data_IF_941687026937
#
_entry.id   IF_941687026937
#
_cell.length_a   1.000
_cell.length_b   1.000
_cell.length_c   1.000
_cell.angle_alpha   90.00
_cell.angle_beta   90.00
_cell.angle_gamma   90.00
#
_symmetry.space_group_name_H-M   'P 1'
#
loop_
_entity.id
_entity.type
_entity.pdbx_description
1 polymer ?
#
# COMPACT_ATOMS: atom_id res chain seq x y z
N UNK A 1 -13.15 -22.63 -13.37
CA UNK A 1 -11.95 -22.67 -14.26
C UNK A 1 -11.81 -21.19 -14.87
N UNK A 2 -10.74 -20.08 -14.91
CA UNK A 2 -10.86 -19.14 -15.67
C UNK A 2 -10.21 -19.72 -17.25
N UNK A 3 -10.76 -18.87 -18.11
CA UNK A 3 -10.65 -19.23 -19.84
C UNK A 3 -9.56 -18.62 -20.49
N UNK A 4 -8.88 -19.25 -21.10
CA UNK A 4 -7.63 -18.74 -21.69
C UNK A 4 -7.26 -17.30 -21.88
N UNK A 5 -8.81 -16.96 -22.63
CA UNK A 5 -8.71 -15.13 -22.85
C UNK A 5 -8.59 -14.59 -21.56
N UNK A 6 -9.51 -14.59 -20.80
CA UNK A 6 -9.11 -14.38 -19.26
C UNK A 6 -7.86 -14.21 -18.62
N UNK A 7 -7.50 -15.49 -18.61
CA UNK A 7 -5.87 -15.53 -18.26
C UNK A 7 -4.92 -14.14 -19.09
N UNK A 8 -5.01 -14.21 -20.27
CA UNK A 8 -4.24 -13.74 -20.88
C UNK A 8 -4.42 -12.00 -20.82
N UNK A 9 -5.63 -11.99 -20.64
CA UNK A 9 -6.18 -10.20 -20.01
C UNK A 9 -5.49 -9.39 -18.96
N UNK A 10 -5.72 -10.72 -17.73
CA UNK A 10 -5.26 -10.87 -16.46
C UNK A 10 -3.72 -10.64 -16.57
N UNK A 11 -3.15 -11.63 -17.25
CA UNK A 11 -1.84 -11.36 -17.27
C UNK A 11 -1.34 -10.05 -18.44
N UNK A 12 -1.48 -9.57 -18.86
CA UNK A 12 -1.37 -8.09 -19.73
C UNK A 12 -1.75 -6.97 -18.46
N UNK A 13 -2.56 -7.14 -17.91
CA UNK A 13 -2.90 -6.11 -16.57
C UNK A 13 -1.60 -6.13 -15.62
N UNK A 14 -1.36 -7.40 -15.30
CA UNK A 14 -0.41 -7.45 -14.26
C UNK A 14 0.94 -7.09 -14.68
N UNK A 15 1.36 -7.20 -15.86
CA UNK A 15 2.50 -6.76 -16.24
C UNK A 15 2.50 -5.74 -16.89
N UNK A 16 1.21 -4.56 -16.95
CA UNK A 16 1.40 -2.81 -17.49
C UNK A 16 0.76 -2.18 -16.31
N UNK A 17 0.47 -3.20 -14.89
CA UNK A 17 0.24 -2.27 -13.57
C UNK A 17 1.25 -1.84 -12.92
N UNK A 18 1.21 -0.33 -12.86
CA UNK A 18 2.28 0.67 -11.87
C UNK A 18 1.97 0.60 -10.62
N UNK A 19 2.96 0.47 -9.94
CA UNK A 19 3.04 0.72 -8.35
C UNK A 19 3.73 2.53 -8.32
N UNK A 20 3.61 2.84 -6.73
CA UNK A 20 4.35 4.03 -6.51
C UNK A 20 5.85 3.30 -6.35
N UNK A 21 6.66 4.47 -6.46
CA UNK A 21 8.26 3.73 -6.81
C UNK A 21 8.53 3.02 -5.50
N UNK A 22 8.32 3.61 -4.38
CA UNK A 22 8.24 2.58 -3.10
C UNK A 22 8.24 1.16 -3.06
N UNK A 23 7.43 0.77 -4.05
CA UNK A 23 6.81 -0.32 -4.22
C UNK A 23 7.90 -1.35 -5.84
N UNK A 24 8.47 -2.01 -5.35
CA UNK A 24 9.82 -3.21 -5.83
C UNK A 24 9.21 -4.06 -6.54
N UNK A 25 8.07 -4.21 -7.26
CA UNK A 25 7.35 -5.26 -7.38
C UNK A 25 7.19 -5.01 -8.93
N UNK A 26 7.14 -6.31 -9.71
CA UNK A 26 7.09 -6.19 -11.33
C UNK A 26 6.43 -7.96 -11.41
N UNK A 27 5.51 -8.26 -12.23
CA UNK A 27 4.71 -9.53 -12.38
C UNK A 27 5.58 -9.96 -13.49
N UNK A 28 6.40 -10.30 -13.55
CA UNK A 28 6.93 -11.34 -14.53
C UNK A 28 6.85 -12.72 -14.90
N UNK A 29 5.66 -13.30 -14.00
CA UNK A 29 5.72 -14.59 -14.25
C UNK A 29 3.96 -13.60 -13.82
N UNK A 30 3.12 -14.86 -15.40
CA UNK A 30 1.83 -15.08 -15.61
C UNK A 30 1.00 -15.68 -14.22
N UNK A 31 -0.60 -15.55 -14.20
CA UNK A 31 -1.03 -15.97 -13.20
C UNK A 31 -1.39 -17.67 -13.17
N UNK A 32 -1.02 -18.09 -14.14
CA UNK A 32 -1.25 -19.62 -14.23
C UNK A 32 0.54 -20.07 -13.48
N UNK A 33 1.56 -19.24 -13.73
CA UNK A 33 3.07 -19.67 -12.48
C UNK A 33 2.82 -18.92 -11.58
N UNK A 34 1.57 -19.07 -10.93
CA UNK A 34 1.49 -18.57 -9.39
C UNK A 34 2.08 -18.93 -8.25
N UNK A 35 2.87 -19.79 -8.36
CA UNK A 35 4.08 -21.13 -7.89
C UNK A 35 5.14 -20.26 -7.43
N UNK A 36 5.66 -19.41 -8.62
CA UNK A 36 6.93 -18.81 -8.93
C UNK A 36 6.80 -17.38 -8.70
N UNK A 37 5.55 -17.15 -7.73
CA UNK A 37 5.42 -15.89 -7.43
C UNK A 37 6.31 -15.86 -5.94
N UNK A 38 6.80 -14.47 -5.74
CA UNK A 38 7.55 -14.15 -4.17
C UNK A 38 7.03 -13.88 -3.20
N UNK A 39 6.55 -13.79 -2.21
CA UNK A 39 5.60 -13.34 -1.24
C UNK A 39 4.99 -11.82 -1.52
N UNK A 40 5.94 -11.03 -1.66
CA UNK A 40 5.71 -9.87 -1.97
C UNK A 40 4.60 -9.16 -3.69
N UNK A 41 4.52 -9.98 -4.16
CA UNK A 41 3.56 -10.90 -5.21
C UNK A 41 2.05 -10.79 -5.00
N UNK A 42 2.21 -12.07 -4.18
CA UNK A 42 1.17 -12.45 -3.43
C UNK A 42 0.68 -11.33 -2.28
N UNK A 43 1.53 -10.74 -1.82
CA UNK A 43 0.83 -9.24 -0.44
C UNK A 43 0.28 -8.61 -1.69
N UNK A 44 1.11 -8.16 -2.66
CA UNK A 44 -0.07 -7.05 -3.32
C UNK A 44 -0.97 -7.21 -3.95
N UNK A 45 -0.95 -8.28 -4.69
CA UNK A 45 -2.27 -9.19 -5.30
C UNK A 45 -3.21 -9.56 -4.03
N UNK A 46 -2.94 -9.61 -3.53
CA UNK A 46 -3.81 -10.04 -2.15
C UNK A 46 -4.66 -8.48 -1.46
N UNK A 47 -3.68 -7.46 -1.78
CA UNK A 47 -4.13 -6.42 -0.76
C UNK A 47 -4.70 -5.13 -1.69
N UNK A 48 -4.21 -5.46 -2.76
CA UNK A 48 -4.23 -4.25 -3.48
C UNK A 48 -4.69 -3.99 -5.03
N UNK A 49 -4.58 -5.70 -5.99
CA UNK A 49 -4.93 -5.16 -7.13
C UNK A 49 -5.58 -6.71 -7.43
N UNK A 50 -5.30 -7.78 -6.68
CA UNK A 50 -6.40 -9.08 -6.82
C UNK A 50 -7.75 -9.18 -6.77
N UNK A 51 -8.38 -8.41 -6.10
CA UNK A 51 -9.81 -8.29 -6.31
C UNK A 51 -10.48 -7.94 -7.24
N UNK A 52 -10.14 -6.82 -7.51
CA UNK A 52 -10.55 -5.85 -9.51
C UNK A 52 -10.34 -6.48 -10.37
N UNK A 53 -9.32 -7.03 -10.04
CA UNK A 53 -8.75 -8.47 -11.64
C UNK A 53 -9.68 -9.62 -12.07
N UNK A 54 -9.95 -10.13 -10.33
CA UNK A 54 -11.07 -11.52 -10.62
C UNK A 54 -12.58 -11.44 -10.46
N UNK A 55 -12.45 -9.67 -10.16
CA UNK A 55 -14.55 -9.62 -10.88
C UNK A 55 -14.49 -9.73 -11.91
N UNK A 56 -14.11 -9.14 -12.87
CA UNK A 56 -14.41 -9.37 -14.22
C UNK A 56 -14.15 -10.84 -14.69
N UNK A 57 -13.30 -11.63 -14.00
CA UNK A 57 -12.98 -12.80 -14.46
C UNK A 57 -13.73 -14.40 -14.38
N UNK A 58 -13.37 -14.62 -12.59
CA UNK A 58 -14.45 -15.29 -11.50
C UNK A 58 -15.68 -15.38 -11.59
N UNK A 59 -16.18 -16.66 -11.55
CA UNK A 59 -18.03 -16.61 -10.97
C UNK A 59 -17.98 -15.75 -9.86
N UNK A 60 -19.44 -15.16 -9.45
CA UNK A 60 -19.84 -14.09 -8.31
C UNK A 60 -19.79 -14.51 -7.20
N UNK A 61 -19.73 -15.91 -7.08
CA UNK A 61 -19.48 -17.01 -5.60
C UNK A 61 -18.49 -16.97 -5.35
N UNK A 62 -17.24 -17.36 -6.04
CA UNK A 62 -15.77 -17.45 -6.17
C UNK A 62 -15.20 -15.61 -5.54
N UNK A 63 -15.61 -14.89 -6.43
CA UNK A 63 -14.75 -13.60 -5.95
C UNK A 63 -15.43 -13.27 -4.95
N UNK A 64 -16.72 -13.07 -4.66
CA UNK A 64 -17.35 -12.85 -2.89
C UNK A 64 -16.45 -13.47 -2.01
N UNK A 65 -16.17 -15.10 -2.11
CA UNK A 65 -15.34 -15.08 -1.11
C UNK A 65 -14.05 -15.01 -1.16
N UNK A 66 -13.61 -14.67 -2.39
CA UNK A 66 -12.02 -13.98 -2.66
C UNK A 66 -11.73 -12.50 -1.78
N UNK A 67 -13.14 -12.16 -1.58
CA UNK A 67 -13.18 -10.26 -1.30
C UNK A 67 -13.15 -10.75 0.14
N UNK A 68 -14.07 -11.66 0.78
CA UNK A 68 -13.97 -12.09 2.01
C UNK A 68 -12.62 -11.86 2.99
N UNK A 69 -12.04 -12.62 2.64
CA UNK A 69 -10.63 -12.66 2.29
C UNK A 69 -10.20 -12.17 2.51
N UNK A 70 -9.35 -11.07 1.16
CA UNK A 70 -8.71 -10.36 0.95
C UNK A 70 -9.12 -9.02 1.96
N UNK A 71 -10.44 -8.92 2.52
CA UNK A 71 -10.92 -7.81 3.43
C UNK A 71 -10.10 -8.22 4.75
N UNK A 72 -10.69 -9.55 5.32
CA UNK A 72 -10.31 -9.97 6.19
C UNK A 72 -8.33 -9.99 6.40
N UNK A 73 -7.65 -10.00 5.41
CA UNK A 73 -6.26 -9.92 5.32
C UNK A 73 -5.34 -8.59 5.74
N UNK A 74 -6.55 -7.52 4.82
CA UNK A 74 -6.13 -6.12 4.75
C UNK A 74 -6.77 -5.27 6.13
N UNK A 75 -7.55 -5.81 7.04
CA UNK A 75 -8.12 -5.53 8.10
C UNK A 75 -6.97 -6.08 9.16
N UNK A 76 -6.43 -7.06 9.01
CA UNK A 76 -4.85 -7.31 9.65
C UNK A 76 -4.34 -6.98 9.75
N UNK A 77 -3.36 -6.43 8.54
CA UNK A 77 -2.00 -6.28 8.23
C UNK A 77 -1.96 -5.15 8.72
N UNK A 78 -3.22 -4.08 8.95
CA UNK A 78 -2.82 -2.52 9.38
C UNK A 78 -4.21 -2.40 9.99
N UNK A 79 -4.46 -2.61 11.53
CA UNK A 79 -5.93 -2.37 12.03
C UNK A 79 -6.05 -1.11 12.66
N UNK A 80 -6.81 -0.29 12.35
CA UNK A 80 -6.67 0.96 13.17
C UNK A 80 -7.81 0.63 14.24
N UNK A 81 -8.85 -0.25 14.66
CA UNK A 81 -9.24 -0.46 15.74
C UNK A 81 -9.02 -1.68 16.78
N UNK A 82 -9.35 -2.06 17.55
CA UNK A 82 -9.76 -3.28 17.62
C UNK A 82 -11.32 -3.80 17.03
N UNK A 83 -12.30 -3.02 16.91
CA UNK A 83 -13.61 -3.37 16.43
C UNK A 83 -13.27 -3.74 14.73
N UNK A 84 -11.83 -3.63 14.48
CA UNK A 84 -11.60 -4.33 12.74
C UNK A 84 -10.86 -5.63 12.63
N UNK A 85 -10.15 -5.77 14.20
CA UNK A 85 -9.92 -7.13 14.29
C UNK A 85 -10.76 -8.38 14.88
N UNK A 86 -11.82 -7.94 15.28
CA UNK A 86 -13.19 -8.78 15.88
C UNK A 86 -14.15 -8.81 14.39
N UNK A 87 -14.34 -7.70 13.51
CA UNK A 87 -14.67 -8.08 12.55
C UNK A 87 -14.21 -8.72 11.75
N UNK A 88 -12.72 -8.89 11.73
CA UNK A 88 -11.89 -9.85 10.65
C UNK A 88 -12.24 -11.13 11.68
N UNK A 89 -11.91 -11.42 13.05
CA UNK A 89 -12.29 -12.63 13.39
C UNK A 89 -13.69 -13.60 13.25
N UNK A 90 -14.64 -12.56 12.58
CA UNK A 90 -16.03 -13.08 12.08
C UNK A 90 -16.17 -13.30 10.69
N UNK A 91 -15.04 -12.51 10.10
CA UNK A 91 -15.14 -12.86 8.35
C UNK A 91 -14.38 -14.32 8.38
N UNK A 92 -12.87 -14.47 9.05
CA UNK A 92 -12.99 -16.14 8.79
C UNK A 92 -13.01 -16.67 9.55
N UNK A 93 -14.24 -16.47 10.55
CA UNK A 93 -15.04 -17.91 10.62
C UNK A 93 -15.96 -18.12 9.75
N UNK A 94 -16.48 -17.17 9.30
CA UNK A 94 -17.72 -17.12 8.52
C UNK A 94 -17.22 -17.75 7.05
N UNK A 95 -15.72 -17.37 6.69
CA UNK A 95 -15.11 -18.36 5.26
C UNK A 95 -14.99 -19.39 5.60
N UNK A 96 -14.33 -19.74 6.53
CA UNK A 96 -13.68 -21.39 6.81
C UNK A 96 -14.96 -21.71 6.83
N UNK A 97 -16.06 -21.55 7.19
CA UNK A 97 -17.52 -22.39 7.40
C UNK A 97 -18.36 -22.93 5.90
N UNK A 98 -17.99 -21.56 4.80
CA UNK A 98 -18.71 -21.69 3.85
C UNK A 98 -17.02 -22.15 2.47
N UNK A 99 -16.35 -22.31 2.96
CA UNK A 99 -14.88 -22.89 2.10
C UNK A 99 -15.53 -23.70 1.63
N UNK A 100 -16.13 -25.06 2.31
CA UNK A 100 -15.67 -26.57 1.59
C UNK A 100 -17.23 -26.47 0.43
N UNK A 101 -17.91 -25.53 0.69
CA UNK A 101 -19.28 -25.69 -0.26
C UNK A 101 -18.79 -25.08 -1.77
N UNK A 102 -17.64 -23.96 -1.23
CA UNK A 102 -17.53 -23.20 -2.44
C UNK A 102 -16.59 -24.10 -3.49
N UNK A 103 -15.21 -24.52 -2.64
CA UNK A 103 -13.88 -25.33 -3.25
C UNK A 103 -13.86 -26.94 -3.28
N UNK A 104 -14.64 -27.63 -2.32
CA UNK A 104 -15.04 -28.42 -2.17
C UNK A 104 -14.38 -28.76 -1.09
N UNK A 105 -14.50 -29.96 -0.71
CA UNK A 105 -14.20 -30.32 0.65
C UNK A 105 -12.32 -30.77 1.35
N UNK A 106 -11.90 -30.93 0.25
CA UNK A 106 -10.19 -31.02 0.62
C UNK A 106 -9.71 -29.44 0.96
N UNK A 107 -10.39 -28.53 0.33
CA UNK A 107 -9.44 -27.22 1.04
C UNK A 107 -9.78 -27.14 2.46
N UNK A 108 -10.04 -28.14 3.33
CA UNK A 108 -9.54 -28.42 4.76
C UNK A 108 -8.27 -28.35 4.94
N UNK A 109 -7.77 -27.51 4.87
CA UNK A 109 -5.97 -27.84 5.37
C UNK A 109 -6.23 -27.19 6.61
N UNK A 110 -4.82 -27.98 7.43
CA UNK A 110 -4.16 -27.39 8.18
C UNK A 110 -4.10 -25.99 8.23
N UNK A 111 -3.25 -25.12 7.06
CA UNK A 111 -3.30 -23.62 6.78
C UNK A 111 -4.51 -22.60 6.78
N UNK A 112 -5.61 -23.32 6.55
CA UNK A 112 -6.51 -23.04 6.36
C UNK A 112 -6.90 -22.51 8.14
N UNK A 113 -6.96 -23.48 9.01
CA UNK A 113 -7.35 -23.34 10.27
C UNK A 113 -6.20 -22.73 10.93
N UNK A 114 -5.43 -22.86 10.70
CA UNK A 114 -4.18 -21.78 11.32
C UNK A 114 -4.35 -20.25 11.04
N UNK A 115 -5.18 -19.71 9.99
CA UNK A 115 -6.06 -18.45 9.63
C UNK A 115 -7.02 -17.97 10.88
N UNK A 116 -7.83 -18.72 11.50
CA UNK A 116 -8.10 -18.94 12.93
C UNK A 116 -7.96 -17.77 13.71
N UNK A 117 -6.30 -17.95 13.98
CA UNK A 117 -5.47 -17.62 15.50
C UNK A 117 -4.69 -16.54 15.22
N UNK A 118 -4.62 -15.96 13.40
CA UNK A 118 -4.47 -14.78 13.16
C UNK A 118 -4.89 -13.18 13.49
N UNK A 119 -6.73 -12.91 13.65
CA UNK A 119 -7.16 -12.05 14.81
C UNK A 119 -6.51 -12.11 16.45
N UNK A 120 -6.31 -13.16 16.83
CA UNK A 120 -5.68 -13.36 18.26
C UNK A 120 -4.26 -12.86 18.11
N UNK A 121 -3.48 -13.00 16.94
CA UNK A 121 -1.98 -12.86 17.31
C UNK A 121 -1.96 -11.69 17.16
N UNK A 122 -2.83 -10.74 16.32
CA UNK A 122 -2.59 -9.57 15.80
C UNK A 122 -3.33 -8.73 17.02
N UNK A 123 -3.98 -9.01 18.02
CA UNK A 123 -4.32 -8.24 19.32
C UNK A 123 -3.14 -8.73 19.81
N UNK A 124 -2.26 -9.50 19.92
CA UNK A 124 -1.02 -10.21 20.82
C UNK A 124 0.52 -9.19 20.49
N UNK A 125 0.34 -8.96 19.46
CA UNK A 125 1.55 -8.91 18.95
C UNK A 125 1.93 -7.57 17.56
N UNK A 126 0.46 -6.78 17.53
CA UNK A 126 0.03 -5.45 16.24
C UNK A 126 0.15 -6.54 14.96
N UNK A 127 -0.40 -5.34 14.36
CA UNK A 127 -0.87 -5.77 12.69
C UNK A 127 0.20 -6.82 12.00
N UNK A 128 -0.51 -7.15 10.87
CA UNK A 128 0.27 -8.12 10.23
C UNK A 128 1.57 -7.73 9.50
N UNK A 129 1.39 -6.08 8.98
CA UNK A 129 2.62 -5.87 8.57
C UNK A 129 3.78 -5.50 9.13
N UNK A 130 3.70 -5.56 10.72
CA UNK A 130 4.86 -5.80 11.39
C UNK A 130 5.33 -7.30 11.74
N UNK A 131 4.44 -7.84 12.29
CA UNK A 131 4.76 -9.37 12.90
C UNK A 131 4.54 -10.53 11.62
N UNK A 132 4.47 -10.24 10.35
CA UNK A 132 4.97 -11.48 9.03
C UNK A 132 5.78 -11.40 8.70
N UNK A 133 6.00 -12.12 8.27
CA UNK A 133 7.82 -12.64 7.73
C UNK A 133 8.13 -11.89 6.45
N UNK A 134 7.34 -11.31 5.81
CA UNK A 134 7.44 -10.63 4.21
C UNK A 134 8.76 -9.90 4.35
N UNK A 135 8.48 -8.77 5.39
CA UNK A 135 10.08 -7.75 5.94
C UNK A 135 11.40 -8.94 5.61
N UNK A 136 11.09 -10.16 6.21
CA UNK A 136 12.70 -10.68 5.88
C UNK A 136 12.66 -11.70 4.72
N UNK A 137 11.76 -12.22 4.30
CA UNK A 137 12.02 -12.73 2.82
C UNK A 137 12.63 -11.76 1.59
N UNK A 138 12.03 -10.56 1.54
CA UNK A 138 12.59 -9.57 0.78
C UNK A 138 14.00 -9.08 1.26
N UNK A 139 14.34 -8.83 2.14
CA UNK A 139 15.55 -8.45 2.61
C UNK A 139 16.84 -9.74 2.79
N UNK A 140 16.12 -10.99 2.91
CA UNK A 140 17.05 -12.06 2.82
C UNK A 140 16.65 -12.90 1.07
N UNK A 141 17.82 -12.17 0.55
CA UNK A 141 17.93 -13.01 -1.03
C UNK A 141 18.33 -14.47 -0.76
N UNK A 142 17.45 -15.26 0.09
CA UNK A 142 17.86 -17.05 0.31
C UNK A 142 15.92 -17.17 -0.44
N UNK A 143 15.97 -17.84 -1.78
CA UNK A 143 15.42 -18.89 -2.46
C UNK A 143 15.70 -20.21 -0.82
N UNK A 144 14.36 -20.34 -0.32
CA UNK A 144 13.56 -21.56 0.25
C UNK A 144 12.40 -21.18 0.91
N UNK A 145 11.44 -21.52 1.36
CA UNK A 145 10.33 -21.51 1.78
C UNK A 145 10.56 -22.29 2.99
N UNK A 146 9.71 -21.37 4.16
CA UNK A 146 10.00 -21.90 5.12
C UNK A 146 9.56 -21.30 6.55
N UNK A 147 7.70 -20.87 6.87
CA UNK A 147 7.60 -20.44 8.04
C UNK A 147 9.14 -19.90 8.93
N UNK A 148 8.22 -18.15 9.38
CA UNK A 148 8.90 -17.26 10.58
C UNK A 148 7.74 -16.90 11.26
N UNK A 149 7.96 -16.80 12.41
CA UNK A 149 7.34 -16.17 13.33
C UNK A 149 8.70 -14.77 13.82
N UNK A 150 8.12 -13.70 13.57
CA UNK A 150 9.06 -12.83 13.67
C UNK A 150 8.23 -11.15 14.40
N UNK A 151 8.24 -11.64 15.77
CA UNK A 151 9.67 -10.65 16.45
C UNK A 151 10.09 -11.20 16.86
N UNK A 152 10.36 -12.37 17.75
CA UNK A 152 10.51 -13.38 18.54
C UNK A 152 12.22 -13.63 17.99
N UNK A 153 12.00 -14.05 16.43
CA UNK A 153 12.78 -14.46 15.61
C UNK A 153 14.37 -13.57 15.61
N UNK A 154 13.82 -12.08 15.35
CA UNK A 154 14.99 -11.45 15.23
C UNK A 154 15.48 -11.01 16.35
N UNK A 155 15.13 -11.02 17.63
CA UNK A 155 15.35 -10.59 19.11
C UNK A 155 16.33 -11.77 19.44
N UNK A 156 15.75 -13.15 18.72
CA UNK A 156 16.13 -14.25 19.47
C UNK A 156 17.01 -15.12 18.32
N UNK A 157 17.55 -14.33 17.00
CA UNK A 157 18.55 -14.20 16.55
C UNK A 157 19.59 -13.27 17.11
N UNK A 158 19.33 -12.06 16.90
CA UNK A 158 20.23 -10.58 17.94
C UNK A 158 20.83 -11.29 19.40
N UNK A 159 19.89 -12.04 20.14
CA UNK A 159 20.60 -12.77 21.42
C UNK A 159 21.18 -14.49 20.86
N UNK A 160 21.16 -14.97 20.06
CA UNK A 160 21.82 -15.86 19.54
C UNK A 160 23.14 -15.67 19.00
N UNK A 161 23.36 -14.44 18.22
CA UNK A 161 24.10 -13.91 17.47
C UNK A 161 25.00 -13.57 18.91
N UNK A 162 24.38 -12.62 19.40
CA UNK A 162 25.00 -12.02 20.61
C UNK A 162 25.71 -13.15 21.93
N UNK A 163 25.06 -14.34 22.11
CA UNK A 163 25.50 -15.38 22.75
C UNK A 163 26.38 -16.36 21.96
N UNK A 164 26.53 -16.01 20.20
CA UNK A 164 27.32 -17.10 20.03
C UNK A 164 28.80 -16.37 19.78
N UNK A 165 28.92 -14.55 20.02
CA UNK A 165 29.69 -13.42 20.12
C UNK A 165 29.79 -13.47 21.43
N UNK A 166 29.36 -13.99 22.36
CA UNK A 166 29.50 -13.85 24.20
C UNK A 166 30.86 -14.88 24.47
N UNK A 167 30.41 -15.77 23.52
CA UNK A 167 31.03 -17.15 23.95
C UNK A 167 32.21 -17.76 22.66
N UNK A 168 32.85 -16.43 23.73
CA UNK A 168 34.70 -17.02 23.33
C UNK A 168 35.38 -17.52 22.48
N UNK A 169 34.70 -17.82 20.92
CA UNK A 169 35.46 -18.25 19.94
C UNK A 169 35.66 -16.92 18.88
N UNK A 170 35.76 -15.98 19.24
CA UNK A 170 36.09 -14.75 18.00
C UNK A 170 37.95 -14.12 18.94
N UNK A 171 38.36 -13.86 17.96
CA UNK A 171 40.27 -13.33 18.34
C UNK A 171 39.61 -12.28 18.66
N UNK A 172 40.38 -11.79 20.31
CA UNK A 172 40.16 -10.59 20.58
C UNK A 172 40.37 -9.40 20.24
N UNK A 173 40.72 -9.34 18.99
CA UNK A 173 41.24 -8.09 17.79
C UNK A 173 39.60 -7.81 17.27
N UNK A 174 39.05 -9.15 16.67
CA UNK A 174 37.12 -8.65 16.50
C UNK A 174 36.41 -8.55 17.28
N UNK A 175 36.55 -9.07 18.45
CA UNK A 175 35.30 -8.16 19.66
C UNK A 175 35.70 -6.49 19.89
N UNK A 176 37.29 -6.61 19.97
CA UNK A 176 37.30 -4.56 20.02
C UNK A 176 36.81 -4.01 19.05
N UNK A 177 36.71 -4.47 17.62
CA UNK A 177 36.38 -4.08 16.53
C UNK A 177 35.09 -3.80 16.49
N UNK A 178 34.08 -4.76 17.17
CA UNK A 178 32.48 -5.16 17.16
C UNK A 178 32.26 -3.80 18.17
N UNK A 179 32.98 -4.05 19.41
CA UNK A 179 32.53 -2.62 20.69
C UNK A 179 32.72 -1.82 20.02
N UNK A 180 34.05 -1.34 19.47
CA UNK A 180 33.83 0.36 19.40
C UNK A 180 32.56 0.47 17.81
N UNK A 181 32.48 -0.36 16.97
CA UNK A 181 31.61 0.04 15.85
C UNK A 181 30.10 -0.13 16.58
N UNK A 182 29.69 -1.15 17.84
CA UNK A 182 28.24 -0.52 18.68
C UNK A 182 28.46 0.70 19.39
N UNK A 183 29.62 0.28 20.04
CA UNK A 183 29.78 2.49 20.94
C UNK A 183 29.91 3.30 19.76
N UNK A 184 30.35 3.31 18.62
CA UNK A 184 29.94 4.22 17.64
C UNK A 184 28.33 4.37 17.02
N UNK A 185 27.35 3.14 16.69
CA UNK A 185 26.51 3.54 16.51
C UNK A 185 25.43 3.77 17.93
N UNK A 186 25.87 3.69 19.14
CA UNK A 186 25.05 4.05 20.57
C UNK A 186 25.58 5.66 20.55
N UNK A 187 26.92 6.06 20.45
CA UNK A 187 27.33 7.40 20.32
C UNK A 187 27.07 7.95 19.42
N UNK A 188 26.40 7.48 18.17
CA UNK A 188 26.03 8.45 16.73
C UNK A 188 24.99 9.55 17.65
N UNK A 189 24.88 10.68 17.25
CA UNK A 189 23.97 11.90 17.56
C UNK A 189 22.77 10.88 17.14
N UNK A 190 21.49 11.26 17.67
CA UNK A 190 20.20 11.11 16.93
C UNK A 190 19.83 11.25 15.58
N UNK A 191 19.85 10.36 14.73
CA UNK A 191 18.99 10.73 13.36
C UNK A 191 18.27 11.69 13.49
N UNK A 192 19.02 13.43 13.06
CA UNK A 192 18.18 14.10 12.66
C UNK A 192 17.19 13.73 11.59
N UNK A 193 15.62 13.82 11.46
CA UNK A 193 14.73 13.95 10.65
C UNK A 193 14.81 14.98 9.33
N UNK A 194 15.14 14.43 8.33
CA UNK A 194 15.08 15.01 6.77
C UNK A 194 14.44 16.18 7.39
N UNK A 195 13.87 17.64 7.01
CA UNK A 195 12.74 18.40 6.95
C UNK A 195 11.83 18.27 5.73
N UNK A 196 10.49 17.88 5.56
CA UNK A 196 10.10 18.28 4.53
C UNK A 196 10.66 19.11 3.51
N UNK A 197 10.44 18.96 2.34
CA UNK A 197 11.01 19.69 1.24
C UNK A 197 10.52 19.38 -0.49
N UNK A 198 10.21 20.32 -0.78
CA UNK A 198 10.02 20.67 -2.28
C UNK A 198 11.23 20.30 -3.30
N UNK A 199 10.92 19.44 -4.30
CA UNK A 199 12.04 18.90 -4.89
C UNK A 199 11.65 19.66 -7.06
N UNK A 200 12.61 19.55 -7.46
CA UNK A 200 12.63 20.28 -8.84
C UNK A 200 12.14 21.02 -9.47
N UNK A 201 11.92 22.30 -8.94
CA UNK A 201 10.89 23.33 -9.04
C UNK A 201 10.70 23.64 -10.10
N UNK A 202 9.73 24.49 -10.83
CA UNK A 202 9.19 24.85 -11.78
C UNK A 202 8.46 26.56 -11.72
N UNK A 203 8.74 26.75 -13.30
CA UNK A 203 8.20 28.52 -13.03
C UNK A 203 6.42 28.01 -13.47
N UNK A 204 5.68 28.55 -13.06
CA UNK A 204 4.45 28.21 -13.54
C UNK A 204 4.03 28.70 -15.12
N UNK A 205 4.76 29.28 -15.79
CA UNK A 205 5.12 29.27 -17.32
C UNK A 205 5.36 28.34 -18.44
N UNK A 206 5.47 26.91 -17.46
CA UNK A 206 6.76 26.30 -18.15
C UNK A 206 5.35 25.30 -18.70
N UNK A 207 5.55 25.54 -20.20
CA UNK A 207 4.94 24.40 -20.98
C UNK A 207 4.38 23.14 -20.58
N UNK A 208 4.98 22.16 -19.49
CA UNK A 208 4.66 21.16 -19.02
C UNK A 208 2.92 21.06 -18.34
N UNK A 209 3.01 22.73 -17.55
CA UNK A 209 2.08 22.52 -17.08
C UNK A 209 0.64 23.74 -17.55
N UNK A 210 0.83 24.02 -19.03
CA UNK A 210 -0.05 24.19 -19.72
C UNK A 210 -1.53 23.91 -19.64
N UNK A 211 -1.65 22.59 -19.33
CA UNK A 211 -2.88 22.12 -19.97
C UNK A 211 -3.76 22.23 -18.58
N UNK A 212 -3.19 22.65 -17.00
CA UNK A 212 -3.61 22.76 -16.16
C UNK A 212 -3.73 24.12 -15.44
N UNK A 213 -2.72 24.88 -16.08
CA UNK A 213 -2.49 26.93 -15.80
C UNK A 213 -3.82 26.83 -15.30
N UNK A 214 -4.41 27.38 -16.14
CA UNK A 214 -6.06 28.12 -16.32
C UNK A 214 -7.13 27.81 -14.81
N UNK A 215 -6.97 26.53 -15.18
CA UNK A 215 -8.31 25.92 -13.50
C UNK A 215 -6.79 26.45 -12.23
N UNK A 216 -5.73 25.93 -12.55
CA UNK A 216 -4.94 26.35 -11.30
C UNK A 216 -5.11 28.08 -10.80
N UNK A 217 -5.03 28.56 -11.73
CA UNK A 217 -4.99 29.79 -11.47
C UNK A 217 -6.30 30.85 -11.05
N UNK A 218 -7.18 30.10 -11.57
CA UNK A 218 -8.91 30.23 -11.01
C UNK A 218 -8.69 29.82 -9.76
N UNK A 219 -8.68 28.43 -8.92
CA UNK A 219 -8.58 28.58 -7.56
C UNK A 219 -7.45 29.08 -7.17
N UNK A 220 -5.99 29.39 -7.55
CA UNK A 220 -4.85 30.53 -6.74
C UNK A 220 -5.59 31.65 -6.50
N UNK A 221 -6.75 32.25 -7.19
CA UNK A 221 -6.85 33.61 -7.11
C UNK A 221 -7.68 33.35 -6.05
N UNK A 222 -8.54 32.69 -5.45
CA UNK A 222 -9.44 32.48 -4.02
C UNK A 222 -8.86 32.01 -3.19
N UNK A 223 -7.64 31.35 -3.31
CA UNK A 223 -6.60 30.82 -2.21
C UNK A 223 -5.54 31.36 -2.01
N UNK A 224 -5.38 32.96 -2.62
CA UNK A 224 -3.95 33.40 -2.14
C UNK A 224 -4.18 34.65 -2.65
N UNK A 225 -3.85 35.54 -1.92
CA UNK A 225 -3.76 37.11 -1.67
C UNK A 225 -2.50 37.70 -2.57
N UNK A 226 -1.83 37.11 -2.80
CA UNK A 226 -0.23 37.52 -3.91
C UNK A 226 0.52 36.15 -4.28
N UNK A 227 0.36 36.12 -5.28
CA UNK A 227 1.06 35.54 -6.47
C UNK A 227 2.44 35.26 -6.59
N UNK A 228 3.89 36.01 -6.20
CA UNK A 228 4.60 36.55 -5.98
C UNK A 228 6.04 35.49 -5.39
N UNK A 229 4.69 34.90 -4.40
CA UNK A 229 5.48 34.41 -3.28
C UNK A 229 5.01 33.04 -3.21
N UNK A 230 5.10 32.33 -4.51
CA UNK A 230 4.33 30.87 -4.68
C UNK A 230 6.20 30.00 -5.60
N UNK A 231 6.38 28.92 -5.06
CA UNK A 231 7.12 28.03 -5.86
C UNK A 231 6.64 26.88 -5.98
N UNK A 232 6.50 26.36 -7.07
CA UNK A 232 5.92 25.16 -7.82
C UNK A 232 7.46 24.03 -7.77
N UNK A 233 6.86 23.12 -7.53
CA UNK A 233 7.50 21.27 -7.04
C UNK A 233 6.96 20.27 -8.07
N UNK A 234 7.51 19.61 -8.88
CA UNK A 234 7.26 18.34 -9.33
C UNK A 234 7.00 17.06 -8.22
N UNK A 235 8.12 17.28 -7.42
CA UNK A 235 7.98 16.27 -5.88
C UNK A 235 8.42 16.83 -4.84
N UNK A 236 7.83 16.05 -3.90
CA UNK A 236 7.66 16.56 -2.61
C UNK A 236 8.42 15.25 -1.69
N UNK A 237 9.41 15.49 -1.05
CA UNK A 237 9.81 14.64 -0.20
C UNK A 237 9.41 14.98 1.62
N UNK A 238 8.76 14.03 1.90
CA UNK A 238 8.46 13.73 3.54
C UNK A 238 8.85 12.90 4.04
N UNK A 239 10.15 13.50 5.03
CA UNK A 239 10.66 12.40 6.01
C UNK A 239 11.54 11.16 5.09
N UNK A 240 10.84 9.71 5.04
CA UNK A 240 11.42 8.81 4.12
C UNK A 240 10.50 8.86 3.15
N UNK A 241 8.89 9.50 2.80
CA UNK A 241 8.43 9.53 1.55
C UNK A 241 8.76 10.33 0.41
N UNK A 242 8.92 10.00 -0.40
CA UNK A 242 8.61 10.56 -1.65
C UNK A 242 7.23 10.73 -2.66
N UNK A 243 7.02 11.86 -3.23
CA UNK A 243 5.45 12.08 -3.72
C UNK A 243 5.92 12.62 -5.25
N UNK A 244 5.53 12.14 -6.32
CA UNK A 244 5.53 12.64 -7.69
C UNK A 244 4.35 13.69 -7.70
N UNK A 245 4.38 14.19 -8.97
CA UNK A 245 3.50 15.28 -10.07
C UNK A 245 3.11 14.22 -11.03
N UNK A 246 1.97 14.19 -11.55
CA UNK A 246 1.44 13.75 -13.44
C UNK A 246 2.37 14.59 -13.95
N UNK A 247 2.85 15.26 -13.91
CA UNK A 247 3.78 16.46 -14.61
C UNK A 247 5.35 15.75 -14.96
N UNK A 248 5.82 14.59 -13.86
CA UNK A 248 6.94 14.37 -13.59
C UNK A 248 7.07 13.60 -14.32
N UNK A 249 7.86 13.75 -15.76
CA UNK A 249 8.51 12.34 -16.80
C UNK A 249 9.29 11.19 -16.66
N UNK A 250 9.94 11.35 -15.38
CA UNK A 250 10.89 10.19 -15.17
C UNK A 250 10.13 9.03 -14.26
N UNK A 251 11.38 7.71 -14.62
CA UNK A 251 10.07 7.18 -15.52
C UNK A 251 9.02 6.72 -15.32
N UNK A 252 7.89 6.75 -16.56
CA UNK A 252 6.53 6.93 -16.48
C UNK A 252 6.27 5.15 -15.57
N UNK A 253 7.03 4.34 -15.25
CA UNK A 253 6.77 3.36 -14.88
C UNK A 253 5.96 3.25 -13.33
N UNK A 254 6.01 4.45 -12.86
CA UNK A 254 5.73 4.56 -11.03
C UNK A 254 4.50 5.93 -11.25
N UNK A 255 3.39 5.43 -9.97
CA UNK A 255 2.39 6.21 -10.11
C UNK A 255 2.12 6.93 -8.78
N UNK A 256 3.23 6.99 -8.07
CA UNK A 256 3.75 8.34 -7.12
C UNK A 256 2.83 9.54 -6.90
N UNK A 257 1.74 9.78 -7.84
CA UNK A 257 1.27 10.94 -7.48
C UNK A 257 -0.52 10.62 -7.25
N UNK A 258 -0.32 9.39 -6.85
CA UNK A 258 -2.12 9.33 -6.30
C UNK A 258 -1.99 9.03 -5.21
N UNK A 259 -2.80 9.42 -4.39
CA UNK A 259 -2.87 9.65 -3.10
C UNK A 259 -4.43 9.60 -2.41
N UNK A 260 -4.46 9.27 -1.46
CA UNK A 260 -5.29 9.62 -0.31
C UNK A 260 -5.36 10.74 0.78
N UNK A 261 -5.91 11.54 1.07
CA UNK A 261 -5.67 12.68 2.03
C UNK A 261 -7.03 12.82 2.84
N UNK A 262 -6.75 13.34 4.16
CA UNK A 262 -8.25 13.54 4.67
C UNK A 262 -9.08 15.36 4.77
N UNK A 263 -10.45 15.55 3.79
CA UNK A 263 -10.95 16.14 4.11
C UNK A 263 -11.50 17.12 4.82
N UNK A 264 -12.27 17.69 5.32
CA UNK A 264 -12.74 18.91 5.89
C UNK A 264 -13.22 18.55 7.03
N UNK A 265 -14.14 17.81 6.57
CA UNK A 265 -15.02 16.46 7.15
C UNK A 265 -14.47 15.48 7.83
N UNK A 266 -12.86 15.23 7.73
CA UNK A 266 -12.20 14.11 8.22
C UNK A 266 -12.34 12.91 7.25
N UNK A 267 -13.47 12.90 6.01
CA UNK A 267 -13.62 11.71 5.42
C UNK A 267 -12.21 11.88 4.79
N UNK A 268 -11.96 10.12 4.10
CA UNK A 268 -10.73 9.88 3.51
C UNK A 268 -11.25 10.49 1.78
N UNK A 269 -10.87 11.16 0.78
CA UNK A 269 -10.56 11.30 -0.52
C UNK A 269 -9.50 11.24 -0.86
N UNK A 270 -9.76 10.76 -2.65
CA UNK A 270 -8.69 10.64 -3.33
C UNK A 270 -8.34 11.25 -4.51
N UNK A 271 -6.81 12.07 -5.08
CA UNK A 271 -6.45 12.72 -5.63
C UNK A 271 -5.60 12.26 -6.44
N UNK A 272 -5.43 13.04 -7.70
CA UNK A 272 -3.76 12.47 -8.53
C UNK A 272 -3.26 14.35 -8.45
N UNK A 273 -1.96 14.09 -7.81
CA UNK A 273 -1.16 15.05 -7.65
C UNK A 273 -0.93 15.91 -9.07
N UNK A 274 -1.24 16.68 -9.42
CA UNK A 274 -0.52 17.93 -10.61
C UNK A 274 0.50 18.09 -10.34
N UNK A 275 0.38 19.08 -9.58
CA UNK A 275 1.91 19.91 -9.03
C UNK A 275 1.67 20.48 -7.20
N UNK A 276 3.00 20.14 -6.64
CA UNK A 276 3.32 21.07 -5.18
C UNK A 276 3.71 22.44 -5.18
N UNK A 277 2.88 22.91 -4.46
CA UNK A 277 3.51 24.65 -4.51
C UNK A 277 3.77 24.87 -2.82
N UNK A 278 4.66 25.76 -2.46
CA UNK A 278 4.97 26.01 -0.93
C UNK A 278 4.49 27.56 -1.49
N UNK A 279 3.75 28.24 0.00
CA UNK A 279 3.02 29.20 -0.02
C UNK A 279 3.37 29.83 1.22
N UNK A 280 4.00 30.55 1.73
CA UNK A 280 4.54 31.10 2.92
C UNK A 280 5.59 29.94 3.52
N UNK A 281 4.74 29.52 4.75
CA UNK A 281 6.01 28.25 5.54
C UNK A 281 5.45 26.90 4.92
N UNK A 282 3.53 27.04 4.60
CA UNK A 282 3.26 25.90 4.09
C UNK A 282 3.64 25.32 2.81
N UNK A 283 3.43 23.72 2.64
CA UNK A 283 3.61 23.06 1.39
C UNK A 283 1.61 22.56 1.34
N UNK A 284 1.49 22.81 -0.07
CA UNK A 284 0.08 22.11 -0.80
C UNK A 284 0.57 21.30 -1.70
N UNK A 285 -0.66 20.69 -2.56
CA UNK A 285 -0.79 20.17 -3.32
C UNK A 285 -1.83 20.43 -3.99
N UNK A 286 -2.05 21.33 -5.37
CA UNK A 286 -2.92 21.05 -6.20
C UNK A 286 -2.83 19.75 -6.96
N UNK A 287 -4.62 18.98 -6.62
CA UNK A 287 -5.00 18.13 -6.83
C UNK A 287 -6.25 18.07 -7.93
N UNK A 288 -6.01 16.46 -8.78
CA UNK A 288 -7.68 16.68 -9.78
C UNK A 288 -7.82 15.16 -8.60
N UNK A 289 -9.76 15.95 -8.49
CA UNK A 289 -10.12 14.83 -7.51
C UNK A 289 -10.63 13.54 -7.74
N UNK A 290 -10.95 12.93 -7.41
CA UNK A 290 -11.69 11.53 -7.86
C UNK A 290 -12.69 11.65 -6.74
N UNK A 291 -14.49 11.50 -7.43
CA UNK A 291 -15.54 11.09 -7.21
C UNK A 291 -16.08 9.86 -6.84
N UNK A 292 -17.09 9.55 -5.93
CA UNK A 292 -17.51 8.17 -5.38
C UNK A 292 -18.16 7.97 -6.96
N UNK A 293 -18.41 7.08 -7.26
CA UNK A 293 -19.53 6.40 -8.14
C UNK A 293 -20.51 6.00 -7.76
N UNK A 294 -21.49 6.25 -8.76
CA UNK A 294 -23.07 5.56 -8.25
C UNK A 294 -22.80 3.81 -8.12
N UNK A 295 -22.36 3.23 -8.57
CA UNK A 295 -21.97 1.59 -7.75
C UNK A 295 -21.14 1.23 -6.77
N UNK A 296 -20.74 0.42 -5.99
CA UNK A 296 -19.99 -0.02 -5.39
C UNK A 296 -19.44 -1.43 -5.71
N UNK A 297 -18.01 -1.83 -4.76
CA UNK A 297 -17.61 -3.05 -4.79
C UNK A 297 -19.07 -4.11 -4.76
N UNK A 298 -19.50 -3.72 -2.94
CA UNK A 298 -20.66 -4.57 -2.84
C UNK A 298 -21.98 -4.59 -3.95
N UNK A 299 -22.12 -3.98 -4.42
CA UNK A 299 -23.06 -4.26 -5.78
C UNK A 299 -22.86 -5.29 -6.66
N UNK A 300 -20.95 -5.96 -6.99
CA UNK A 300 -20.60 -6.85 -7.46
C UNK A 300 -20.74 -8.04 -7.27
N UNK A 301 -20.90 -8.24 -5.31
CA UNK A 301 -20.37 -9.31 -5.00
C UNK A 301 -21.58 -9.55 -3.85
N UNK A 302 -21.77 -11.01 -3.92
CA UNK A 302 -22.74 -11.41 -2.83
C UNK A 302 -22.20 -11.53 -1.35
N UNK A 303 -21.88 -10.85 -0.68
CA UNK A 303 -21.60 -10.94 0.96
C UNK A 303 -22.49 -10.15 1.61
N UNK A 304 -22.42 -10.51 3.12
CA UNK A 304 -23.77 -10.33 3.79
C UNK A 304 -23.64 -8.72 4.14
N UNK A 305 -25.05 -8.46 4.45
CA UNK A 305 -24.98 -6.95 4.45
C UNK A 305 -24.41 -5.60 5.57
N UNK A 306 -24.50 -6.64 6.51
CA UNK A 306 -23.26 -6.06 7.56
C UNK A 306 -21.43 -5.86 7.29
N UNK A 307 -21.19 -6.32 6.23
CA UNK A 307 -20.04 -6.77 6.09
C UNK A 307 -19.98 -5.68 4.48
N UNK A 308 -21.10 -5.04 3.71
CA UNK A 308 -20.94 -4.12 2.64
C UNK A 308 -20.42 -3.15 2.78
N UNK A 309 -20.76 -2.06 3.96
CA UNK A 309 -20.03 -0.96 4.08
C UNK A 309 -18.99 -0.67 4.05
N UNK A 310 -18.44 -2.03 5.03
CA UNK A 310 -16.84 -1.84 5.28
C UNK A 310 -15.98 -2.00 4.23
N UNK A 311 -16.33 -3.59 2.59
CA UNK A 311 -16.00 -3.69 2.00
C UNK A 311 -15.90 -2.55 0.69
N UNK A 312 -16.66 -1.69 1.06
CA UNK A 312 -16.90 -0.65 0.33
C UNK A 312 -15.83 0.72 0.15
N UNK A 313 -15.32 0.78 1.99
CA UNK A 313 -14.36 1.38 2.65
C UNK A 313 -13.08 0.94 1.76
N UNK A 314 -12.66 -0.04 1.86
CA UNK A 314 -11.59 -1.00 1.89
C UNK A 314 -10.96 -1.40 0.01
N UNK A 315 -12.09 -1.07 -0.62
CA UNK A 315 -11.86 -1.22 -1.70
C UNK A 315 -12.69 0.02 -2.36
N UNK A 316 -12.29 1.12 -2.61
CA UNK A 316 -13.60 2.18 -2.71
C UNK A 316 -13.39 2.06 -4.51
N UNK A 317 -14.71 2.66 -5.50
CA UNK A 317 -14.93 2.19 -6.67
C UNK A 317 -14.76 4.12 -6.84
N UNK A 318 -14.29 4.92 -7.80
CA UNK A 318 -14.09 5.93 -7.75
C UNK A 318 -13.93 6.25 -9.73
N UNK A 319 -14.25 7.32 -9.96
CA UNK A 319 -14.04 8.11 -11.26
C UNK A 319 -13.47 9.31 -11.13
N UNK A 320 -11.86 9.46 -12.39
CA UNK A 320 -11.27 10.81 -12.14
C UNK A 320 -12.59 11.80 -12.35
N UNK A 321 -12.33 13.02 -11.53
CA UNK A 321 -13.64 14.11 -12.05
C UNK A 321 -12.69 15.30 -12.78
N UNK A 322 -13.36 16.28 -13.00
CA UNK A 322 -12.59 17.82 -13.52
C UNK A 322 -12.63 18.97 -12.45
N UNK A 323 -13.23 17.97 -10.86
CA UNK A 323 -12.83 19.38 -9.78
C UNK A 323 -11.24 19.24 -9.61
N UNK A 324 -11.07 20.23 -9.21
CA UNK A 324 -9.60 20.74 -8.53
C UNK A 324 -9.62 21.57 -7.42
N UNK A 325 -8.26 20.84 -6.77
CA UNK A 325 -8.52 21.46 -5.07
C UNK A 325 -6.90 21.86 -4.89
N UNK A 326 -6.74 22.62 -3.87
CA UNK A 326 -5.77 22.76 -3.54
C UNK A 326 -5.83 21.31 -1.29
N UNK A 327 -4.96 20.75 -1.31
CA UNK A 327 -4.37 19.94 0.06
C UNK A 327 -3.81 20.22 0.41
N UNK A 328 -3.33 20.71 1.83
CA UNK A 328 -2.55 21.03 2.81
C UNK A 328 -1.70 19.46 2.72
N UNK A 329 0.08 19.39 2.89
CA UNK A 329 0.49 18.13 2.41
C UNK A 329 0.18 17.66 4.02
N UNK A 330 -0.12 18.09 4.90
CA UNK A 330 0.14 17.76 6.37
C UNK A 330 -1.43 16.77 6.06
N UNK A 331 -2.51 16.95 5.39
CA UNK A 331 -3.89 16.18 5.53
C UNK A 331 -3.37 14.73 4.19
N UNK A 332 -2.25 15.00 3.47
CA UNK A 332 -2.10 13.49 2.82
C UNK A 332 -2.21 12.20 3.59
N UNK A 333 -2.57 11.13 3.71
CA UNK A 333 -2.33 10.31 4.28
C UNK A 333 -1.52 8.95 3.65
N UNK A 334 -1.81 8.61 2.41
CA UNK A 334 -1.73 6.86 1.80
C UNK A 334 -0.99 8.03 0.35
N UNK A 335 0.38 6.99 -0.20
CA UNK A 335 -0.01 6.98 -1.90
C UNK A 335 -1.53 5.98 -2.41
N UNK A 336 -1.80 5.70 -3.03
CA UNK A 336 -2.96 4.76 -4.19
C UNK A 336 -2.26 3.79 -4.61
N UNK A 337 -2.59 2.57 -5.23
CA UNK A 337 -2.36 1.64 -6.38
C UNK A 337 -3.90 1.76 -7.29
N UNK A 338 -3.83 2.55 -8.20
CA UNK A 338 -4.95 2.17 -9.29
C UNK A 338 -4.93 1.27 -10.14
N UNK A 339 -6.12 0.24 -10.28
CA UNK A 339 -6.41 -0.06 -10.80
C UNK A 339 -7.75 -0.15 -11.51
N UNK A 340 -7.87 -0.03 -13.08
CA UNK A 340 -8.65 0.00 -14.09
C UNK A 340 -9.68 -0.79 -14.09
N UNK A 341 -11.47 -1.03 -13.58
CA UNK A 341 -12.44 -1.78 -13.95
C UNK A 341 -13.49 -0.76 -14.49
N UNK A 342 -13.83 -0.80 -15.63
CA UNK A 342 -14.66 -0.59 -16.86
C UNK A 342 -14.17 0.69 -16.90
N UNK A 343 -15.68 1.68 -16.50
CA UNK A 343 -15.04 3.09 -16.59
C UNK A 343 -14.93 3.42 -15.49
N UNK A 344 -14.61 3.21 -14.64
CA UNK A 344 -13.70 3.55 -13.20
C UNK A 344 -12.99 2.63 -12.71
N UNK A 345 -12.69 3.13 -11.49
CA UNK A 345 -10.97 2.71 -10.91
C UNK A 345 -11.50 2.48 -9.46
N UNK A 346 -10.35 1.48 -9.32
CA UNK A 346 -10.38 0.78 -7.69
C UNK A 346 -9.13 1.60 -7.05
N UNK A 347 -9.11 2.10 -6.23
CA UNK A 347 -8.12 2.67 -5.10
C UNK A 347 -7.86 1.68 -4.25
N UNK A 348 -6.39 1.34 -4.02
CA UNK A 348 -5.99 1.07 -3.02
C UNK A 348 -5.00 1.31 -2.34
N UNK A 349 -5.33 1.88 -1.16
CA UNK A 349 -4.48 2.64 0.08
C UNK A 349 -3.16 1.74 0.53
N UNK A 350 -1.84 2.11 0.27
CA UNK A 350 -0.82 1.70 0.42
C UNK A 350 -0.14 2.47 2.06
N UNK A 351 -0.73 1.58 3.11
CA UNK A 351 -0.32 2.04 4.45
C UNK A 351 0.94 1.86 5.13
N UNK A 352 1.75 1.07 4.84
CA UNK A 352 3.13 0.78 5.17
C UNK A 352 3.60 0.54 4.02
N UNK A 353 5.41 1.57 4.18
CA UNK A 353 5.99 1.65 3.41
C UNK A 353 7.37 1.30 4.27
N UNK A 354 7.02 0.01 4.43
CA UNK A 354 8.23 -0.74 4.59
C UNK A 354 8.64 -1.65 3.43
N UNK A 355 9.33 -1.15 1.94
CA UNK A 355 10.07 -1.85 0.98
C UNK A 355 11.74 -1.32 1.74
N UNK A 356 11.78 -2.17 2.52
CA UNK A 356 13.37 -1.74 3.16
C UNK A 356 13.67 -2.60 1.25
N UNK A 357 14.22 -1.44 0.60
CA UNK A 357 15.66 -1.71 -0.25
C UNK A 357 16.68 -1.67 0.59
#
# INVERSE_FOLDING_TARGET
MLNTGALAEINSNLVSQRFPHNISVNFNYPLNSCSDWKAKHFRIFLLSIGLPYMLVHLPPIVVSHFALYSMFVKLLHCPKSYNEIDLADKIIHYYCRTAPHIYGETIELFSLHSHLHLPQQVLTHGGLCFTSAFCFESSILLTHGGLCFTSAFCFESSIRYLKKKAHGTRNLGTQIADWINIETIVTRPPFELSKSTGVNSININNCIFDKYRNDFLNILRTFIQNENDIVLFLRFKDVFVTYHTVLYDLPFSCCSYIISYKSTDSSIKYGQVIIFLKYHDGYYAYIQEYKATEKNISDYVSVPAELKSKLDDIFPLRSLSKSYTFVPIVNICHKCIQVKFHDCVFLSEVRVDYEHD
#
